data_IF_879260663804
#
_entry.id   IF_879260663804
#
_cell.length_a   1.000
_cell.length_b   1.000
_cell.length_c   1.000
_cell.angle_alpha   90.00
_cell.angle_beta   90.00
_cell.angle_gamma   90.00
#
_symmetry.space_group_name_H-M   'P 1'
#
loop_
_entity.id
_entity.type
_entity.pdbx_description
1 polymer ?
#
# COMPACT_ATOMS: atom_id res chain seq x y z
N UNK A 1 10.68 22.76 9.09
CA UNK A 1 11.07 21.24 8.97
C UNK A 1 11.21 21.08 7.68
N UNK A 2 10.60 21.76 6.92
CA UNK A 2 10.80 21.77 4.98
C UNK A 2 10.12 20.33 4.17
N UNK A 3 9.25 19.46 4.96
CA UNK A 3 8.53 18.41 5.09
C UNK A 3 8.50 18.71 3.30
N UNK A 4 8.47 17.42 2.28
CA UNK A 4 7.31 17.88 0.73
C UNK A 4 6.04 17.29 0.94
N UNK A 5 5.49 16.81 2.40
CA UNK A 5 4.26 16.13 2.35
C UNK A 5 3.82 16.33 3.32
N UNK A 6 2.51 14.75 2.91
CA UNK A 6 2.12 14.67 4.70
C UNK A 6 1.33 12.86 4.12
N UNK A 7 1.45 12.39 5.06
CA UNK A 7 1.18 10.70 5.32
C UNK A 7 0.00 11.09 6.24
N UNK A 8 -0.94 10.15 5.36
CA UNK A 8 -2.46 10.42 6.45
C UNK A 8 -2.20 9.06 7.22
N UNK A 9 -2.12 8.58 8.53
CA UNK A 9 -2.15 7.50 8.93
C UNK A 9 -2.95 7.10 9.95
N UNK A 10 -4.23 7.73 10.17
CA UNK A 10 -5.25 7.96 11.08
C UNK A 10 -6.09 6.36 11.57
N UNK A 11 -5.97 5.94 12.29
CA UNK A 11 -6.95 4.50 12.55
C UNK A 11 -7.43 4.72 13.96
N UNK A 12 -7.72 5.77 14.33
CA UNK A 12 -9.05 6.34 14.60
C UNK A 12 -10.33 6.89 14.61
N UNK A 13 -10.55 6.59 13.27
CA UNK A 13 -11.52 7.29 11.95
C UNK A 13 -11.42 8.31 11.20
N UNK A 14 -12.07 8.10 10.02
CA UNK A 14 -11.73 9.02 9.11
C UNK A 14 -13.21 9.38 8.38
N UNK A 15 -13.30 10.65 8.18
CA UNK A 15 -14.39 11.09 7.36
C UNK A 15 -14.10 11.72 6.32
N UNK A 16 -14.51 11.26 4.93
CA UNK A 16 -13.76 11.08 3.94
C UNK A 16 -14.47 12.52 2.76
N UNK A 17 -15.53 13.08 3.60
CA UNK A 17 -16.04 14.69 3.34
C UNK A 17 -14.81 15.79 3.89
N UNK A 18 -14.56 15.44 4.82
CA UNK A 18 -13.84 16.51 5.77
C UNK A 18 -12.59 16.52 5.44
N UNK A 19 -11.61 15.22 5.29
CA UNK A 19 -10.82 14.83 4.63
C UNK A 19 -10.10 15.19 3.37
N UNK A 20 -11.05 15.05 2.59
CA UNK A 20 -11.20 15.77 1.10
C UNK A 20 -10.89 16.90 1.03
N UNK A 21 -11.76 17.87 2.16
CA UNK A 21 -11.97 19.50 2.04
C UNK A 21 -10.43 19.90 2.48
N UNK A 22 -9.96 18.71 3.60
CA UNK A 22 -8.45 19.28 4.29
C UNK A 22 -7.35 19.66 3.56
N UNK A 23 -7.27 18.35 2.54
CA UNK A 23 -6.19 17.82 1.87
C UNK A 23 -6.14 18.64 0.62
N UNK A 24 -7.27 19.27 0.11
CA UNK A 24 -7.74 19.96 -0.95
C UNK A 24 -7.12 21.73 -0.75
N UNK A 25 -7.58 21.81 0.63
CA UNK A 25 -7.28 23.19 1.19
C UNK A 25 -5.56 23.42 1.53
N UNK A 26 -4.86 21.88 1.76
CA UNK A 26 -3.40 21.84 1.91
C UNK A 26 -2.86 21.76 0.77
N UNK A 27 -3.24 21.23 -0.17
CA UNK A 27 -2.73 21.05 -1.85
C UNK A 27 -2.56 22.77 -2.62
N UNK A 28 -3.93 23.81 -2.08
CA UNK A 28 -3.91 25.00 -2.78
C UNK A 28 -2.95 25.73 -2.26
N UNK A 29 -2.41 25.57 -0.53
CA UNK A 29 -1.35 26.20 -0.57
C UNK A 29 0.25 25.78 -0.26
N UNK A 30 0.44 24.63 -0.77
CA UNK A 30 1.57 24.12 -1.00
C UNK A 30 2.24 23.50 -2.39
N UNK A 31 1.12 23.78 -2.85
CA UNK A 31 1.16 23.71 -4.92
C UNK A 31 1.27 22.25 -5.57
N UNK A 32 1.55 22.37 -6.68
CA UNK A 32 2.73 20.53 -6.81
C UNK A 32 3.01 20.00 -6.84
N UNK A 33 3.59 20.56 -5.63
CA UNK A 33 5.24 19.81 -5.67
C UNK A 33 4.56 18.98 -4.36
N UNK A 34 3.43 19.06 -3.29
CA UNK A 34 3.00 18.48 -2.55
C UNK A 34 3.02 16.82 -2.50
N UNK A 35 3.70 16.13 -1.73
CA UNK A 35 3.30 14.72 -1.62
C UNK A 35 2.18 14.52 -0.65
N UNK A 36 1.45 13.83 -0.96
CA UNK A 36 0.21 13.18 -0.45
C UNK A 36 0.44 11.41 -0.32
N UNK A 37 0.49 11.10 0.98
CA UNK A 37 0.17 9.53 0.79
C UNK A 37 -0.60 9.03 2.03
N UNK A 38 -1.21 7.95 1.99
CA UNK A 38 -2.20 7.32 2.67
C UNK A 38 -1.40 5.74 3.42
N UNK A 39 -2.11 5.33 4.52
CA UNK A 39 -1.37 4.21 5.11
C UNK A 39 -2.66 3.66 5.88
N UNK A 40 -3.72 3.70 5.07
CA UNK A 40 -4.75 2.91 5.63
C UNK A 40 -4.61 1.40 6.22
N UNK A 41 -5.61 1.02 7.10
CA UNK A 41 -5.05 -0.52 7.28
C UNK A 41 -6.28 -1.63 6.15
N UNK A 42 -6.04 -2.59 6.09
CA UNK A 42 -7.14 -3.11 5.43
C UNK A 42 -8.03 -3.61 5.43
N UNK A 43 -8.85 -3.20 6.51
CA UNK A 43 -10.65 -2.64 6.50
C UNK A 43 -10.70 -1.62 5.63
N UNK A 44 -9.57 -0.56 5.57
CA UNK A 44 -10.42 0.95 4.71
C UNK A 44 -9.94 0.96 3.74
N UNK A 45 -9.68 -0.06 2.83
CA UNK A 45 -9.68 -0.26 1.76
C UNK A 45 -10.50 -1.43 0.79
N UNK A 46 -11.41 -2.03 1.76
CA UNK A 46 -12.11 -3.65 1.00
C UNK A 46 -13.23 -2.94 0.16
N UNK A 47 -13.80 -1.63 -0.01
CA UNK A 47 -14.33 -1.12 -0.78
C UNK A 47 -14.09 0.21 -1.41
N UNK A 48 -14.52 0.70 -2.24
CA UNK A 48 -14.47 2.10 -2.86
C UNK A 48 -15.66 3.15 -2.04
N UNK A 49 -16.34 2.48 -1.22
CA UNK A 49 -17.22 3.11 -0.29
C UNK A 49 -16.93 3.43 0.85
N UNK A 50 -15.61 2.59 1.45
CA UNK A 50 -15.01 2.86 2.74
C UNK A 50 -13.95 4.15 2.59
N UNK A 51 -14.59 5.46 3.77
CA UNK A 51 -13.77 6.08 3.87
C UNK A 51 -12.41 6.59 3.58
N UNK A 52 -11.42 5.69 3.68
CA UNK A 52 -10.02 6.21 3.38
C UNK A 52 -10.08 6.08 1.52
N UNK A 53 -10.65 4.93 0.97
CA UNK A 53 -10.61 5.03 -0.21
C UNK A 53 -11.34 5.72 -1.30
N UNK A 54 -12.39 6.22 -0.22
CA UNK A 54 -13.25 7.21 -0.93
C UNK A 54 -12.91 8.78 -0.98
N UNK A 55 -11.72 8.32 -0.32
CA UNK A 55 -10.77 9.73 0.22
C UNK A 55 -9.46 10.02 -1.16
N UNK A 56 -9.18 9.18 -0.99
CA UNK A 56 -7.87 8.95 -2.04
C UNK A 56 -8.70 8.84 -3.65
N UNK A 57 -9.58 8.07 -3.73
CA UNK A 57 -10.53 9.03 -5.14
C UNK A 57 -10.88 10.05 -5.45
N UNK A 58 -11.43 10.57 -4.25
CA UNK A 58 -11.51 11.99 -4.03
C UNK A 58 -10.33 12.94 -4.33
N UNK A 59 -9.27 12.38 -4.37
CA UNK A 59 -8.20 13.19 -4.07
C UNK A 59 -6.86 12.81 -5.11
N UNK A 60 -7.59 12.13 -6.15
CA UNK A 60 -7.22 11.29 -7.02
C UNK A 60 -5.92 11.55 -7.69
N UNK A 61 -5.96 12.93 -8.52
CA UNK A 61 -5.49 13.61 -9.25
C UNK A 61 -3.97 14.38 -8.59
N UNK A 62 -4.29 14.56 -6.93
CA UNK A 62 -3.47 15.47 -6.11
C UNK A 62 -2.32 13.78 -4.78
N UNK A 63 -2.98 12.72 -5.02
CA UNK A 63 -2.46 12.00 -4.18
C UNK A 63 -1.01 10.97 -4.78
N UNK A 64 -0.23 10.87 -4.22
CA UNK A 64 0.49 10.35 -4.59
C UNK A 64 1.17 8.85 -4.53
N UNK A 65 0.49 8.22 -3.39
CA UNK A 65 0.61 6.67 -2.92
C UNK A 65 0.05 6.42 -1.79
N UNK A 66 -1.04 5.50 -2.11
CA UNK A 66 -1.72 4.91 -0.89
C UNK A 66 -0.73 3.39 -0.89
N UNK A 67 -0.21 3.50 0.01
CA UNK A 67 0.77 2.31 0.92
C UNK A 67 -0.35 1.64 2.32
N UNK A 68 -1.33 0.88 1.65
CA UNK A 68 -2.10 0.20 2.56
C UNK A 68 -0.44 -0.84 3.63
N UNK A 69 -1.45 -0.85 5.08
CA UNK A 69 -0.83 -1.81 5.98
C UNK A 69 -1.51 -3.25 5.94
N UNK A 70 -0.75 -3.84 4.64
CA UNK A 70 -0.98 -5.78 4.76
C UNK A 70 -0.60 -6.15 6.12
N UNK A 71 -0.71 -5.75 7.30
CA UNK A 71 -0.34 -6.42 8.34
C UNK A 71 -1.05 -6.03 9.48
N UNK A 72 -1.28 -6.59 10.83
CA UNK A 72 -2.00 -6.73 11.83
C UNK A 72 -3.43 -6.92 11.55
N UNK A 73 -3.84 -7.59 10.40
CA UNK A 73 -5.02 -7.64 10.22
C UNK A 73 -5.34 -8.95 10.37
N UNK A 74 -6.44 -9.41 10.27
CA UNK A 74 -7.22 -10.77 10.17
C UNK A 74 -7.46 -11.05 8.28
N UNK A 75 -8.07 -12.19 8.49
CA UNK A 75 -8.29 -12.69 7.01
C UNK A 75 -8.93 -11.48 6.21
N UNK A 76 -9.41 -10.93 4.72
CA UNK A 76 -9.88 -10.43 4.06
C UNK A 76 -10.35 -10.58 2.90
N UNK A 77 -11.14 -10.08 2.32
CA UNK A 77 -11.85 -10.41 0.86
C UNK A 77 -10.79 -10.00 0.19
N UNK A 78 -10.30 -10.63 -0.91
CA UNK A 78 -10.01 -10.49 -2.29
C UNK A 78 -10.83 -9.53 -3.41
N UNK A 79 -10.37 -9.32 -4.54
CA UNK A 79 -11.08 -8.75 -5.33
C UNK A 79 -11.81 -9.60 -5.93
N UNK A 80 -11.72 -11.01 -6.02
CA UNK A 80 -12.10 -12.23 -6.22
C UNK A 80 -13.52 -12.86 -5.50
N UNK A 81 -13.24 -11.80 -4.03
CA UNK A 81 -14.14 -12.20 -3.13
C UNK A 81 -14.19 -13.70 -2.49
N UNK A 82 -12.71 -14.08 -2.66
CA UNK A 82 -12.40 -14.94 -1.47
C UNK A 82 -11.32 -14.49 -0.10
N UNK A 83 -11.03 -15.48 0.56
CA UNK A 83 -10.79 -15.18 1.91
C UNK A 83 -9.27 -15.20 1.82
N UNK A 84 -8.35 -14.43 2.28
CA UNK A 84 -6.87 -14.47 2.23
C UNK A 84 -6.68 -14.07 3.68
N UNK A 85 -5.46 -15.32 4.26
CA UNK A 85 -5.06 -14.24 5.05
C UNK A 85 -3.99 -13.37 5.18
N UNK A 86 -3.12 -12.69 5.84
CA UNK A 86 -1.79 -12.22 6.10
C UNK A 86 -0.72 -13.03 5.91
N UNK A 87 0.51 -12.79 5.82
CA UNK A 87 2.15 -13.54 5.52
C UNK A 87 1.77 -13.86 4.05
N UNK A 88 1.22 -13.67 3.11
CA UNK A 88 1.51 -14.73 2.13
C UNK A 88 1.54 -14.03 0.87
N UNK A 89 2.03 -14.33 -0.25
CA UNK A 89 1.89 -13.58 -1.83
C UNK A 89 0.43 -13.30 -1.83
N UNK A 90 -0.17 -14.26 -1.57
CA UNK A 90 -1.94 -14.29 -1.97
C UNK A 90 -2.67 -13.10 -1.36
N UNK A 91 -2.29 -12.52 -0.05
CA UNK A 91 -2.74 -11.92 0.52
C UNK A 91 -2.49 -10.13 0.01
N UNK A 92 -1.28 -9.99 -0.18
CA UNK A 92 -0.61 -9.11 -1.19
C UNK A 92 -1.44 -8.55 -2.48
N UNK A 93 -1.29 -9.40 -2.96
CA UNK A 93 -1.85 -9.43 -4.53
C UNK A 93 -3.60 -9.61 -4.80
N UNK A 94 -4.16 -10.02 -3.98
CA UNK A 94 -5.52 -10.52 -4.15
C UNK A 94 -5.80 -8.90 -3.22
N UNK A 95 -5.58 -8.31 -2.04
CA UNK A 95 -5.79 -6.94 -1.74
C UNK A 95 -5.75 -5.94 -2.71
N UNK A 96 -4.32 -6.03 -3.03
CA UNK A 96 -4.20 -4.75 -4.26
C UNK A 96 -4.58 -4.54 -4.91
N UNK A 97 -5.10 -5.85 -6.08
CA UNK A 97 -5.93 -6.18 -6.73
C UNK A 97 -7.16 -4.93 -6.57
N UNK A 98 -7.35 -4.98 -5.54
CA UNK A 98 -8.94 -4.41 -4.88
C UNK A 98 -8.57 -2.69 -5.60
N UNK A 99 -7.48 -2.08 -4.93
CA UNK A 99 -7.25 -0.78 -4.93
C UNK A 99 -6.85 -0.68 -7.09
N UNK A 100 -6.19 -1.29 -7.43
CA UNK A 100 -6.39 -1.53 -8.57
C UNK A 100 -7.38 -1.22 -9.69
N UNK A 101 -8.10 -2.40 -9.36
CA UNK A 101 -9.51 -2.40 -10.01
C UNK A 101 -10.28 -1.66 -9.57
N UNK A 102 -10.47 -1.08 -8.46
CA UNK A 102 -11.14 -0.14 -7.58
C UNK A 102 -10.81 1.22 -8.16
N UNK A 103 -9.93 1.74 -8.74
CA UNK A 103 -9.94 3.30 -9.66
C UNK A 103 -8.62 4.05 -9.35
N UNK A 104 -8.38 3.82 -8.55
CA UNK A 104 -6.61 4.06 -8.14
C UNK A 104 -5.71 3.72 -9.33
N UNK A 105 -4.46 4.32 -10.13
CA UNK A 105 -3.44 4.28 -11.11
C UNK A 105 -2.31 3.60 -10.52
N UNK A 106 -2.27 2.09 -10.78
CA UNK A 106 -0.79 1.54 -10.52
C UNK A 106 -0.02 2.28 -9.53
N UNK A 107 0.30 3.88 -10.64
CA UNK A 107 1.48 4.79 -9.37
C UNK A 107 1.16 4.92 -8.17
N UNK A 108 -0.08 4.84 -7.68
CA UNK A 108 -1.02 5.25 -6.82
C UNK A 108 -1.05 3.66 -5.26
N UNK A 109 -0.32 2.70 -6.17
CA UNK A 109 -0.70 1.48 -5.02
C UNK A 109 0.69 0.94 -4.80
N UNK A 110 1.03 1.14 -3.50
CA UNK A 110 2.23 0.41 -2.55
C UNK A 110 1.87 -0.43 -1.92
N UNK A 111 2.77 -1.28 -1.21
CA UNK A 111 2.53 -2.26 -0.62
C UNK A 111 3.42 -2.15 0.74
N UNK A 112 2.45 -1.70 1.89
CA UNK A 112 3.10 -1.82 2.89
C UNK A 112 3.08 -2.91 3.77
N UNK A 113 4.53 -3.23 4.53
CA UNK A 113 5.09 -4.23 5.05
C UNK A 113 5.50 -4.08 6.65
N UNK A 114 5.69 -5.21 7.60
CA UNK A 114 6.54 -4.79 8.53
C UNK A 114 7.82 -5.09 8.23
N UNK A 115 9.12 -4.70 8.69
CA UNK A 115 10.38 -4.50 8.26
C UNK A 115 10.87 -5.72 8.63
N UNK A 116 10.36 -6.01 10.00
CA UNK A 116 10.79 -7.72 10.77
C UNK A 116 9.60 -7.91 11.48
N UNK A 117 10.14 -9.34 12.07
CA UNK A 117 8.76 -9.79 12.70
C UNK A 117 8.78 -8.78 14.52
N UNK A 118 9.24 -8.25 14.82
CA UNK A 118 9.19 -7.12 15.69
C UNK A 118 8.60 -6.02 15.70
N UNK A 119 8.16 -5.76 14.50
CA UNK A 119 7.24 -4.57 14.19
C UNK A 119 6.00 -4.53 13.78
N UNK A 120 5.46 -5.69 13.75
CA UNK A 120 3.82 -5.86 14.37
C UNK A 120 3.87 -7.00 14.55
N UNK A 121 2.23 -6.89 15.20
CA UNK A 121 1.68 -8.04 16.00
C UNK A 121 1.32 -9.54 15.36
N UNK A 122 1.30 -9.42 13.40
CA UNK A 122 1.37 -10.60 12.99
C UNK A 122 1.54 -10.01 11.60
N UNK A 123 1.54 -10.54 10.19
CA UNK A 123 1.57 -10.08 8.99
C UNK A 123 2.97 -9.72 8.24
N UNK A 124 4.17 -10.28 9.04
CA UNK A 124 5.35 -9.94 8.95
C UNK A 124 5.60 -10.98 7.55
N UNK A 125 6.52 -10.82 6.33
CA UNK A 125 6.82 -11.70 5.24
C UNK A 125 7.94 -11.65 5.21
N UNK A 126 8.86 -12.95 4.35
CA UNK A 126 10.03 -12.48 4.12
C UNK A 126 10.16 -11.30 2.73
N UNK A 127 11.62 -10.88 2.57
CA UNK A 127 11.60 -10.02 1.80
C UNK A 127 11.33 -10.40 0.25
N UNK A 128 11.63 -12.14 0.10
CA UNK A 128 11.13 -12.65 -0.71
C UNK A 128 9.81 -12.68 -1.39
N UNK A 129 8.85 -12.62 -0.52
CA UNK A 129 6.95 -12.88 -0.56
C UNK A 129 7.07 -11.23 -0.91
N UNK A 130 7.36 -11.06 -0.19
CA UNK A 130 6.79 -9.40 -0.81
C UNK A 130 7.71 -9.08 -2.46
N UNK A 131 8.96 -9.43 -2.49
CA UNK A 131 9.38 -9.71 -3.73
C UNK A 131 8.34 -10.41 -5.28
N UNK A 132 8.24 -11.61 -4.86
CA UNK A 132 7.38 -12.06 -5.11
C UNK A 132 5.61 -11.82 -6.05
N UNK A 133 4.76 -10.84 -5.07
CA UNK A 133 3.83 -10.06 -4.87
C UNK A 133 4.75 -8.84 -6.04
N UNK A 134 5.71 -8.14 -5.72
CA UNK A 134 5.70 -7.12 -6.83
C UNK A 134 5.64 -7.71 -8.27
N UNK A 135 6.66 -8.98 -8.42
CA UNK A 135 6.72 -9.43 -9.58
C UNK A 135 5.64 -10.27 -10.32
N UNK A 136 4.36 -10.02 -9.22
CA UNK A 136 3.13 -11.09 -9.52
C UNK A 136 2.45 -9.73 -10.38
N UNK A 137 2.17 -8.45 -9.55
CA UNK A 137 1.78 -7.50 -10.13
C UNK A 137 1.84 -6.93 -10.99
N UNK A 138 3.26 -6.92 -11.08
CA UNK A 138 3.59 -5.75 -12.38
C UNK A 138 4.60 -6.55 -13.14
N UNK A 139 4.89 -7.63 -13.45
CA UNK A 139 5.17 -8.70 -14.52
C UNK A 139 4.16 -10.19 -14.83
N UNK A 140 2.69 -10.75 -13.43
CA UNK A 140 2.24 -11.54 -13.72
C UNK A 140 2.89 -12.63 -13.14
N UNK A 141 4.60 -12.75 -13.01
CA UNK A 141 5.38 -13.85 -12.38
C UNK A 141 5.06 -13.88 -11.07
N UNK A 142 5.83 -15.33 -10.50
CA UNK A 142 5.72 -15.42 -9.01
C UNK A 142 4.58 -15.30 -8.63
N UNK A 143 3.42 -15.18 -9.21
CA UNK A 143 1.88 -15.35 -8.03
C UNK A 143 1.68 -16.74 -7.23
N UNK A 144 0.91 -16.23 -5.96
CA UNK A 144 0.47 -17.79 -5.44
C UNK A 144 -0.76 -18.49 -6.42
N UNK A 145 -1.34 -18.94 -5.61
CA UNK A 145 -2.60 -19.10 -6.14
C UNK A 145 -3.65 -17.95 -6.77
N UNK A 146 -3.53 -16.80 -6.10
CA UNK A 146 -4.18 -15.33 -6.71
C UNK A 146 -3.32 -15.08 -8.07
N UNK A 147 -4.28 -15.11 -9.17
CA UNK A 147 -3.28 -14.93 -10.48
C UNK A 147 -4.38 -13.44 -10.84
N UNK A 148 -3.69 -12.32 -10.74
CA UNK A 148 -4.66 -10.76 -11.30
C UNK A 148 -4.82 -11.27 -12.82
N UNK A 149 -5.82 -10.14 -12.97
CA UNK A 149 -6.36 -10.53 -14.21
C UNK A 149 -5.81 -9.72 -15.55
N UNK A 150 -5.13 -9.08 -14.83
CA UNK A 150 -3.88 -8.61 -15.84
C UNK A 150 -2.16 -7.21 -15.33
N UNK A 151 -1.51 -7.47 -15.56
CA UNK A 151 -0.24 -7.13 -15.12
C UNK A 151 -0.62 -5.20 -14.68
N UNK A 152 0.40 -4.72 -13.99
CA UNK A 152 -0.02 -3.47 -13.73
C UNK A 152 2.08 -3.28 -13.42
N UNK A 153 2.55 -2.48 -14.93
CA UNK A 153 3.97 -2.28 -14.64
C UNK A 153 4.18 -1.44 -13.90
N UNK A 154 3.43 0.12 -13.70
CA UNK A 154 3.58 1.57 -12.92
C UNK A 154 3.25 1.19 -12.06
N UNK A 155 3.02 0.07 -11.12
CA UNK A 155 2.65 -0.46 -9.57
C UNK A 155 4.05 0.45 -9.18
N UNK A 156 3.57 1.28 -7.63
CA UNK A 156 4.51 2.21 -7.14
C UNK A 156 5.84 1.44 -6.58
N UNK A 157 5.12 0.59 -5.89
CA UNK A 157 6.60 -0.41 -4.82
C UNK A 157 6.07 -0.69 -3.53
N UNK A 158 6.89 -0.37 -2.62
CA UNK A 158 6.57 -1.49 -0.99
C UNK A 158 6.97 -0.13 -0.12
N UNK A 159 6.18 -0.09 0.81
CA UNK A 159 6.67 0.94 2.58
C UNK A 159 6.74 -0.41 3.07
N UNK A 160 7.93 0.11 4.21
CA UNK A 160 7.94 -0.16 5.63
C UNK A 160 7.56 0.58 7.09
N UNK A 161 6.80 -0.14 7.61
CA UNK A 161 7.02 -0.04 9.45
C UNK A 161 7.83 -1.32 10.39
N UNK A 162 9.21 -0.80 10.02
CA UNK A 162 10.11 0.73 9.63
C UNK A 162 11.19 0.98 9.43
N UNK A 163 12.33 1.74 9.14
CA UNK A 163 13.37 1.90 9.08
C UNK A 163 14.44 1.68 10.67
N UNK A 164 13.68 2.11 11.66
CA UNK A 164 13.98 1.26 12.73
C UNK A 164 14.17 -0.07 13.29
N UNK A 165 12.65 -0.86 12.47
CA UNK A 165 13.12 -1.87 12.43
C UNK A 165 13.87 -2.76 11.71
N UNK A 166 13.48 -2.23 10.51
CA UNK A 166 14.71 -2.78 9.19
C UNK A 166 16.30 -2.26 10.11
N UNK A 167 17.01 -1.67 10.40
CA UNK A 167 18.13 -1.40 11.04
C UNK A 167 18.27 -2.42 11.97
N UNK A 168 17.62 -2.16 12.71
CA UNK A 168 17.50 -3.76 14.15
C UNK A 168 17.80 -5.20 13.48
N UNK A 169 17.02 -5.36 12.48
CA UNK A 169 16.94 -6.22 11.93
C UNK A 169 18.22 -6.82 10.79
N UNK A 170 19.03 -5.59 10.66
CA UNK A 170 20.40 -5.70 9.65
C UNK A 170 20.20 -4.86 8.18
N UNK A 171 19.49 -4.25 8.29
CA UNK A 171 18.80 -3.59 6.72
C UNK A 171 18.27 -4.86 5.89
N UNK A 172 17.96 -6.04 6.53
CA UNK A 172 17.68 -7.23 5.64
C UNK A 172 15.99 -6.80 4.73
N UNK A 173 15.28 -5.67 4.96
CA UNK A 173 14.02 -5.85 4.15
C UNK A 173 14.54 -4.83 3.39
N UNK A 174 15.18 -3.66 3.70
CA UNK A 174 15.66 -2.70 2.14
C UNK A 174 16.68 -2.91 0.87
N UNK A 175 17.29 -3.72 2.24
CA UNK A 175 18.54 -4.42 0.99
C UNK A 175 18.29 -5.39 0.07
N UNK A 176 16.94 -5.84 0.11
CA UNK A 176 16.49 -6.79 -0.64
C UNK A 176 15.34 -6.17 -1.35
N UNK A 177 14.43 -5.59 -0.89
CA UNK A 177 12.87 -4.83 -1.61
C UNK A 177 13.26 -3.99 -2.20
N UNK A 178 14.31 -2.87 -1.77
CA UNK A 178 15.07 -1.46 -2.56
C UNK A 178 15.36 -2.19 -4.06
N UNK A 179 16.04 -3.05 -4.23
CA UNK A 179 16.43 -3.09 -5.43
C UNK A 179 15.49 -3.67 -6.24
N UNK A 180 14.44 -4.39 -5.86
CA UNK A 180 13.55 -5.35 -6.96
C UNK A 180 12.51 -4.06 -7.00
N UNK A 181 12.18 -2.91 -6.25
CA UNK A 181 10.85 -1.88 -6.46
C UNK A 181 12.19 -1.16 -7.63
N UNK A 182 13.24 -0.73 -7.48
CA UNK A 182 13.85 -0.27 -8.36
C UNK A 182 14.32 -0.70 -9.91
N UNK A 183 14.19 -2.21 -10.00
CA UNK A 183 14.16 -2.69 -11.03
C UNK A 183 12.67 -2.81 -11.90
N UNK A 184 11.59 -2.61 -11.13
CA UNK A 184 10.11 -2.55 -11.85
C UNK A 184 10.31 -1.77 -13.23
N UNK A 185 9.08 -2.66 -14.07
CA UNK A 185 9.08 -2.23 -15.10
C UNK A 185 8.95 -0.75 -15.73
#
# INVERSE_FOLDING_TARGET
YGFNGVDIDLENGLNATYMTQALRSLSAKAGSGLVITMAPQTIDMQSTSNAYFQTALNIKDILTVVNMQYYNSGSMLGCDGKVYSQGSVDFLTALACIQLEGGLSPSQVGLGLPASTRAAGGGYVSPSIVNNALDCLARGTNCGSFKPSRTYPGLRGAMTWSTNWDATAGNAWSSAVGPKVHGLP
#
